data_IF_059956080775
#
_entry.id   IF_059956080775
#
_cell.length_a   1.000
_cell.length_b   1.000
_cell.length_c   1.000
_cell.angle_alpha   90.00
_cell.angle_beta   90.00
_cell.angle_gamma   90.00
#
_symmetry.space_group_name_H-M   'P 1'
#
loop_
_entity.id
_entity.type
_entity.pdbx_description
1 polymer ?
#
# COMPACT_ATOMS: atom_id res chain seq x y z
N UNK A 1 -5.40 -21.66 -7.18
CA UNK A 1 -4.79 -20.52 -6.75
C UNK A 1 -5.35 -19.36 -8.12
N UNK A 2 -6.23 -18.81 -7.64
CA UNK A 2 -6.56 -17.22 -8.04
C UNK A 2 -5.02 -16.97 -8.55
N UNK A 3 -5.33 -16.83 -10.33
CA UNK A 3 -4.54 -16.06 -11.31
C UNK A 3 -4.51 -14.37 -11.16
N UNK A 4 -4.04 -13.95 -9.77
CA UNK A 4 -3.88 -12.59 -9.11
C UNK A 4 -2.95 -11.71 -10.26
N UNK A 5 -3.45 -10.65 -10.51
CA UNK A 5 -2.64 -9.68 -11.27
C UNK A 5 -1.68 -9.20 -10.19
N UNK A 6 -1.79 -9.01 -8.73
CA UNK A 6 -1.08 -8.63 -8.00
C UNK A 6 -0.21 -9.50 -7.16
N UNK A 7 1.16 -9.80 -7.58
CA UNK A 7 1.87 -10.81 -7.08
C UNK A 7 3.51 -10.03 -6.85
N UNK A 8 4.00 -10.43 -6.52
CA UNK A 8 5.72 -10.75 -6.41
C UNK A 8 5.89 -9.45 -5.65
N UNK A 9 7.29 -8.96 -5.56
CA UNK A 9 7.77 -8.20 -5.10
C UNK A 9 7.36 -6.71 -5.50
N UNK A 10 6.90 -5.61 -4.23
CA UNK A 10 6.67 -4.53 -4.23
C UNK A 10 6.96 -3.50 -3.08
N UNK A 11 8.41 -3.06 -3.49
CA UNK A 11 8.95 -2.42 -2.15
C UNK A 11 9.11 -1.23 -1.72
N UNK A 12 9.06 -0.53 -0.78
CA UNK A 12 8.57 0.54 -0.19
C UNK A 12 9.49 1.60 -0.61
N UNK A 13 9.41 2.60 -1.71
CA UNK A 13 10.55 3.29 -1.76
C UNK A 13 10.82 4.54 -0.53
N UNK A 14 11.78 4.54 0.17
CA UNK A 14 12.27 5.92 0.74
C UNK A 14 12.37 7.08 0.58
N UNK A 15 12.42 7.99 0.99
CA UNK A 15 12.32 9.14 0.59
C UNK A 15 13.43 10.00 1.07
N UNK A 16 14.14 10.17 -0.55
CA UNK A 16 15.66 11.11 0.13
C UNK A 16 15.55 12.21 0.51
N UNK A 17 16.18 12.71 1.45
CA UNK A 17 16.75 14.16 1.51
C UNK A 17 17.88 14.77 1.23
N UNK A 18 17.74 16.49 1.36
CA UNK A 18 18.89 16.68 1.02
C UNK A 18 19.22 17.01 2.56
N UNK A 19 20.96 17.61 2.70
CA UNK A 19 21.71 17.98 4.43
C UNK A 19 20.78 18.84 4.93
N UNK A 20 20.13 20.00 4.18
CA UNK A 20 19.14 21.02 4.24
C UNK A 20 17.75 20.78 4.68
N UNK A 21 17.33 19.40 4.72
CA UNK A 21 15.71 19.02 5.01
C UNK A 21 15.14 18.88 3.87
N UNK A 22 15.43 19.58 2.84
CA UNK A 22 14.86 19.65 1.29
C UNK A 22 14.61 18.27 0.83
N UNK A 23 13.70 18.04 0.16
CA UNK A 23 13.22 16.63 -1.18
C UNK A 23 14.51 16.37 -2.12
N UNK A 24 15.74 15.75 -1.67
CA UNK A 24 16.20 15.28 -3.03
C UNK A 24 15.69 14.85 -4.40
N UNK A 25 15.07 15.26 -4.92
CA UNK A 25 14.41 14.74 -6.49
C UNK A 25 15.11 14.10 -7.04
N UNK A 26 16.46 13.98 -7.18
CA UNK A 26 17.40 13.50 -8.21
C UNK A 26 17.93 12.18 -7.34
N UNK A 27 17.70 11.76 -6.29
CA UNK A 27 18.04 10.83 -5.38
C UNK A 27 16.98 10.25 -5.50
N UNK A 28 15.58 10.89 -5.29
CA UNK A 28 14.53 9.94 -5.46
C UNK A 28 13.96 9.16 -7.18
N UNK A 29 14.70 9.75 -8.00
CA UNK A 29 14.81 9.19 -8.98
C UNK A 29 15.88 7.90 -9.25
N UNK A 30 16.84 7.89 -8.60
CA UNK A 30 18.08 6.62 -8.75
C UNK A 30 17.32 5.97 -7.59
N UNK A 31 16.65 6.10 -6.29
CA UNK A 31 16.09 5.28 -5.58
C UNK A 31 14.88 4.36 -6.81
N UNK A 32 14.16 4.58 -7.20
CA UNK A 32 13.21 4.34 -8.16
C UNK A 32 13.62 3.73 -9.33
N UNK A 33 15.01 3.96 -10.08
CA UNK A 33 15.57 3.41 -11.11
C UNK A 33 16.50 1.99 -10.28
N UNK A 34 17.08 2.44 -9.24
CA UNK A 34 17.56 1.05 -8.64
C UNK A 34 16.30 0.41 -8.82
N UNK A 35 15.44 0.49 -7.72
CA UNK A 35 14.14 -0.62 -7.65
C UNK A 35 13.81 -1.31 -9.25
N UNK A 36 13.72 -0.57 -10.18
CA UNK A 36 13.43 -0.96 -11.49
C UNK A 36 14.49 -1.78 -12.37
N UNK A 37 15.38 -1.99 -11.71
CA UNK A 37 16.73 -2.38 -12.34
C UNK A 37 16.97 -3.82 -11.46
N UNK A 38 16.61 -3.47 -10.06
CA UNK A 38 16.14 -4.88 -9.75
C UNK A 38 15.10 -5.88 -9.63
N UNK A 39 14.22 -5.50 -11.08
CA UNK A 39 13.04 -5.71 -11.81
C UNK A 39 11.76 -6.42 -10.81
N UNK A 40 11.63 -5.50 -9.87
CA UNK A 40 10.47 -5.43 -8.91
C UNK A 40 9.15 -5.29 -9.51
N UNK A 41 8.23 -6.08 -8.96
CA UNK A 41 6.93 -5.95 -9.42
C UNK A 41 6.01 -4.74 -9.62
N UNK A 42 6.68 -3.97 -8.87
CA UNK A 42 5.67 -2.46 -8.71
C UNK A 42 6.62 -1.64 -7.25
N UNK A 43 6.18 -0.41 -7.42
CA UNK A 43 6.93 0.37 -6.82
C UNK A 43 5.81 0.87 -5.48
N UNK A 44 5.99 1.10 -4.13
CA UNK A 44 5.27 2.04 -3.43
C UNK A 44 5.68 2.95 -3.05
N UNK A 45 5.10 4.34 -2.62
CA UNK A 45 5.77 5.59 -2.84
C UNK A 45 4.39 6.12 -1.44
N UNK A 46 5.32 6.72 -0.72
CA UNK A 46 4.34 7.72 0.40
C UNK A 46 4.07 6.77 1.46
N UNK A 47 4.78 5.57 1.88
CA UNK A 47 4.67 5.06 2.97
C UNK A 47 5.06 5.07 4.28
N UNK A 48 5.28 4.20 5.18
CA UNK A 48 5.40 3.94 6.59
C UNK A 48 7.38 4.67 6.36
N UNK A 49 7.39 3.75 5.49
CA UNK A 49 9.01 3.69 5.51
C UNK A 49 9.26 5.27 4.20
N UNK A 50 8.82 6.20 3.67
CA UNK A 50 8.77 7.15 3.01
C UNK A 50 8.73 7.96 3.64
N UNK A 51 8.34 8.53 5.08
CA UNK A 51 7.89 8.79 6.28
C UNK A 51 6.57 10.21 5.48
N UNK A 52 5.62 9.11 5.75
CA UNK A 52 4.68 9.79 5.25
C UNK A 52 3.99 10.53 5.87
N UNK A 53 3.91 10.72 7.14
CA UNK A 53 3.44 11.55 8.04
C UNK A 53 4.32 12.67 8.56
N UNK A 54 5.55 12.83 7.63
CA UNK A 54 6.44 13.97 7.99
C UNK A 54 6.48 15.06 7.14
N UNK A 55 5.85 14.45 5.77
CA UNK A 55 5.59 15.02 4.62
C UNK A 55 4.51 16.13 4.72
N UNK A 56 5.09 17.62 4.22
CA UNK A 56 3.79 18.30 4.01
C UNK A 56 3.01 18.08 2.72
N UNK A 57 1.59 18.54 2.28
CA UNK A 57 1.17 17.88 1.70
C UNK A 57 1.36 18.20 0.24
N UNK A 58 1.71 19.66 0.03
CA UNK A 58 2.52 20.40 -1.33
C UNK A 58 3.91 19.07 -1.49
N UNK A 59 4.63 18.89 -0.37
CA UNK A 59 5.99 17.74 -0.90
C UNK A 59 5.34 16.42 -1.32
N UNK A 60 4.12 15.63 -0.73
CA UNK A 60 3.57 14.49 -1.12
C UNK A 60 2.78 14.27 -3.01
N UNK A 61 2.45 16.12 -3.30
CA UNK A 61 2.08 16.46 -4.55
C UNK A 61 3.38 16.36 -5.19
N UNK A 62 4.60 16.81 -4.93
CA UNK A 62 5.18 16.79 -5.68
C UNK A 62 6.33 15.08 -5.87
N UNK A 63 6.19 14.40 -4.80
CA UNK A 63 7.01 13.18 -4.88
C UNK A 63 5.55 12.23 -6.50
N UNK A 64 4.66 12.81 -5.60
CA UNK A 64 3.59 11.90 -6.10
C UNK A 64 3.79 11.65 -7.85
N UNK A 65 3.90 13.17 -8.57
CA UNK A 65 4.09 13.61 -9.79
C UNK A 65 5.01 13.01 -9.92
N UNK A 66 6.38 13.41 -9.68
CA UNK A 66 7.78 13.12 -9.63
C UNK A 66 7.89 11.31 -10.04
N UNK A 67 7.20 10.74 -9.36
CA UNK A 67 7.66 9.20 -9.20
C UNK A 67 6.93 8.69 -10.33
N UNK A 68 5.16 9.04 -10.53
CA UNK A 68 4.40 8.60 -11.90
C UNK A 68 5.36 9.01 -13.22
N UNK A 69 5.83 10.12 -13.17
CA UNK A 69 6.20 10.27 -14.18
C UNK A 69 7.17 10.27 -14.78
N UNK A 70 8.82 9.73 -13.25
CA UNK A 70 9.82 9.19 -13.37
C UNK A 70 9.71 7.42 -14.10
N UNK A 71 8.62 6.84 -13.87
CA UNK A 71 8.69 5.39 -13.52
C UNK A 71 8.26 5.15 -15.05
N UNK A 72 7.36 6.45 -15.59
CA UNK A 72 6.92 6.29 -16.78
C UNK A 72 6.12 4.63 -17.65
N UNK A 73 5.53 4.51 -16.66
CA UNK A 73 5.15 3.11 -17.10
C UNK A 73 5.70 1.78 -16.63
N UNK A 74 7.18 1.70 -16.55
CA UNK A 74 8.15 0.62 -16.40
C UNK A 74 7.83 -0.42 -15.27
N UNK A 75 6.40 -0.29 -14.52
CA UNK A 75 6.36 -0.76 -13.37
C UNK A 75 5.06 -0.13 -12.93
N UNK A 76 3.91 -0.91 -12.48
CA UNK A 76 2.95 0.05 -11.63
C UNK A 76 3.63 0.36 -10.43
N UNK A 77 2.84 1.46 -10.18
CA UNK A 77 2.95 2.66 -8.71
C UNK A 77 1.72 2.92 -7.88
N UNK A 78 2.12 1.81 -6.75
CA UNK A 78 1.04 2.26 -5.64
C UNK A 78 1.90 3.94 -4.54
N UNK A 79 0.65 4.42 -4.74
CA UNK A 79 0.96 5.66 -4.02
C UNK A 79 -0.14 5.39 -2.41
N UNK A 80 1.08 5.82 -1.65
CA UNK A 80 0.06 6.06 -0.54
C UNK A 80 -1.00 7.23 0.12
N UNK A 81 -1.87 7.09 0.17
CA UNK A 81 -2.88 8.60 0.43
C UNK A 81 -3.06 8.50 1.86
N UNK A 82 -3.36 7.72 3.00
CA UNK A 82 -3.31 7.25 4.02
C UNK A 82 -4.04 8.94 5.07
N UNK A 83 -4.85 9.37 5.00
CA UNK A 83 -5.26 10.44 6.12
C UNK A 83 -6.52 9.82 6.87
N UNK A 84 -6.91 10.77 8.35
CA UNK A 84 -7.98 10.56 8.97
C UNK A 84 -8.85 11.08 8.38
N UNK A 85 -9.03 12.14 7.84
CA UNK A 85 -9.56 13.03 6.96
C UNK A 85 -10.19 12.43 5.65
N UNK A 86 -11.33 12.00 5.13
CA UNK A 86 -11.98 11.40 4.36
C UNK A 86 -11.63 12.10 3.01
N UNK A 87 -12.65 13.88 3.10
CA UNK A 87 -11.92 14.27 2.35
C UNK A 87 -10.97 14.93 1.89
N UNK A 88 -9.86 14.73 2.36
CA UNK A 88 -8.52 15.10 2.53
C UNK A 88 -7.72 13.76 1.56
N UNK A 89 -8.27 12.15 2.16
CA UNK A 89 -7.70 11.16 1.38
C UNK A 89 -8.49 10.93 0.15
N UNK A 90 -9.70 11.48 -0.06
CA UNK A 90 -10.38 11.69 -1.24
C UNK A 90 -9.77 12.00 -2.26
N UNK A 91 -9.45 13.31 -1.83
CA UNK A 91 -8.61 14.67 -2.76
C UNK A 91 -7.01 14.17 -3.75
N UNK A 92 -6.40 13.54 -2.52
CA UNK A 92 -5.51 12.75 -2.97
C UNK A 92 -5.57 11.68 -4.14
N UNK A 93 -6.58 10.82 -3.60
CA UNK A 93 -7.02 9.48 -4.79
C UNK A 93 -7.31 10.67 -6.02
N UNK A 94 -8.17 11.55 -6.32
CA UNK A 94 -8.52 12.20 -7.32
C UNK A 94 -6.70 12.67 -8.36
N UNK A 95 -6.02 13.28 -7.58
CA UNK A 95 -4.47 13.74 -7.95
C UNK A 95 -3.83 12.55 -8.41
N UNK A 96 -3.84 11.72 -7.59
CA UNK A 96 -3.40 9.90 -8.31
C UNK A 96 -3.56 9.86 -9.64
N UNK A 97 -5.51 9.48 -9.30
CA UNK A 97 -6.03 9.51 -11.28
C UNK A 97 -5.68 10.56 -11.98
N UNK A 98 -5.25 11.36 -11.84
CA UNK A 98 -5.38 12.99 -12.69
C UNK A 98 -3.31 12.98 -13.48
N UNK A 99 -2.45 12.37 -12.68
CA UNK A 99 -1.41 11.68 -12.68
C UNK A 99 -1.24 10.69 -13.59
N UNK A 100 -2.38 9.70 -13.73
CA UNK A 100 -2.16 8.23 -14.74
C UNK A 100 -1.74 7.42 -13.08
N UNK A 101 -1.61 7.69 -11.84
CA UNK A 101 -1.46 6.55 -11.15
C UNK A 101 -2.51 5.19 -11.16
N UNK A 102 -2.08 3.90 -10.78
CA UNK A 102 -3.08 3.21 -11.02
C UNK A 102 -3.55 2.17 -9.91
N UNK A 103 -2.70 2.52 -8.84
CA UNK A 103 -3.27 2.20 -7.11
C UNK A 103 -2.85 3.13 -6.51
N UNK A 104 -4.07 2.96 -5.21
CA UNK A 104 -3.45 3.34 -4.21
C UNK A 104 -2.95 3.16 -2.58
N UNK A 105 -2.72 2.91 -1.95
CA UNK A 105 -2.90 2.35 -0.87
C UNK A 105 -3.48 3.58 0.86
N UNK A 106 -3.74 2.74 1.45
CA UNK A 106 -4.84 3.39 2.56
C UNK A 106 -5.03 2.37 3.89
N UNK A 107 -4.64 3.21 4.84
CA UNK A 107 -4.86 2.31 6.13
C UNK A 107 -5.77 3.21 6.49
N UNK A 108 -6.95 2.37 7.61
CA UNK A 108 -8.07 2.90 8.30
C UNK A 108 -8.15 4.17 8.57
N UNK A 109 -9.34 5.04 8.80
CA UNK A 109 -9.10 6.53 9.55
C UNK A 109 -8.43 6.07 11.35
N UNK A 110 -7.09 7.04 11.37
CA UNK A 110 -6.37 7.04 12.40
C UNK A 110 -6.61 8.61 12.86
N UNK A 111 -6.55 8.94 14.14
CA UNK A 111 -6.61 9.96 14.77
C UNK A 111 -5.83 9.62 16.86
N UNK A 112 -4.21 9.22 16.21
CA UNK A 112 -3.58 9.13 17.16
C UNK A 112 -4.24 8.17 18.57
N UNK A 113 -4.20 8.75 19.88
CA UNK A 113 -4.70 7.75 21.00
C UNK A 113 -6.01 8.22 20.88
N UNK A 114 -6.53 9.13 20.57
CA UNK A 114 -7.62 9.82 20.65
C UNK A 114 -9.22 9.18 19.62
N UNK A 115 -9.25 8.85 18.46
CA UNK A 115 -10.40 8.50 18.54
C UNK A 115 -9.81 7.68 17.10
N UNK A 116 -10.61 6.02 17.02
CA UNK A 116 -10.96 5.21 16.04
C UNK A 116 -11.85 5.33 15.35
N UNK A 117 -11.93 5.37 13.98
CA UNK A 117 -13.22 5.58 13.28
C UNK A 117 -13.49 3.46 13.78
N UNK A 118 -14.93 3.77 14.01
CA UNK A 118 -15.85 2.23 13.68
C UNK A 118 -16.08 1.61 12.59
N UNK A 119 -16.14 0.52 12.63
CA UNK A 119 -16.30 -0.28 11.36
C UNK A 119 -17.17 0.14 10.05
N UNK A 120 -18.06 1.06 10.35
CA UNK A 120 -18.61 1.53 9.51
C UNK A 120 -18.22 2.87 8.82
N UNK A 121 -17.88 3.24 9.70
CA UNK A 121 -16.80 4.75 9.19
C UNK A 121 -15.83 4.10 8.83
N UNK A 122 -15.45 3.62 8.92
CA UNK A 122 -14.08 2.56 7.89
C UNK A 122 -14.55 2.03 6.75
N UNK A 123 -15.39 1.80 6.44
CA UNK A 123 -15.95 1.16 5.80
C UNK A 123 -16.44 2.18 4.70
N UNK A 124 -16.97 3.02 5.16
CA UNK A 124 -17.30 4.71 4.67
C UNK A 124 -16.76 5.47 4.11
N UNK A 125 -15.53 5.60 4.74
CA UNK A 125 -14.15 6.02 4.09
C UNK A 125 -13.87 5.11 3.03
N UNK A 126 -13.36 4.00 2.67
CA UNK A 126 -12.69 3.62 1.94
C UNK A 126 -13.94 3.32 0.81
N UNK A 127 -14.96 3.05 0.93
CA UNK A 127 -16.28 3.45 -0.11
C UNK A 127 -16.13 4.70 -1.14
N UNK A 128 -16.15 5.47 -0.36
CA UNK A 128 -16.14 7.24 -1.07
C UNK A 128 -14.49 7.76 -1.18
N UNK A 129 -13.04 6.79 -0.69
CA UNK A 129 -12.11 6.88 -1.71
C UNK A 129 -12.19 5.97 -3.23
N UNK A 130 -12.90 5.81 -2.75
CA UNK A 130 -13.08 3.83 -4.18
C UNK A 130 -13.54 4.52 -5.08
N UNK A 131 -14.76 5.87 -4.94
CA UNK A 131 -15.51 6.85 -6.07
C UNK A 131 -14.39 7.66 -7.02
N UNK A 132 -13.21 7.69 -6.49
CA UNK A 132 -12.01 7.90 -7.37
C UNK A 132 -11.71 6.98 -8.67
N UNK A 133 -12.40 6.06 -8.38
CA UNK A 133 -12.00 5.27 -9.32
C UNK A 133 -10.49 4.93 -9.88
N UNK A 134 -9.71 4.38 -8.51
CA UNK A 134 -8.47 3.86 -8.58
C UNK A 134 -8.28 2.58 -7.39
N UNK A 135 -7.69 1.33 -8.29
CA UNK A 135 -7.84 0.20 -7.78
C UNK A 135 -6.78 0.64 -5.95
N UNK A 136 -7.52 -0.15 -5.13
CA UNK A 136 -7.11 0.35 -3.73
C UNK A 136 -6.68 -0.73 -3.04
N UNK A 137 -5.47 -0.98 -1.95
CA UNK A 137 -5.23 -1.53 -1.34
C UNK A 137 -5.35 -1.07 -0.32
N UNK A 138 -5.82 -2.44 0.85
CA UNK A 138 -6.21 -1.95 2.25
C UNK A 138 -4.74 -1.94 3.10
N UNK A 139 -4.49 -1.37 3.84
CA UNK A 139 -3.26 -1.29 4.90
C UNK A 139 -3.38 -1.52 5.94
N UNK A 140 -3.58 -3.14 6.39
CA UNK A 140 -3.73 -3.49 8.02
C UNK A 140 -2.27 -3.24 8.84
N UNK A 141 -2.21 -1.92 9.49
CA UNK A 141 -0.81 -2.37 10.12
C UNK A 141 -1.18 -1.57 11.37
N UNK A 142 -0.15 -2.01 12.30
CA UNK A 142 -0.49 -1.74 13.68
C UNK A 142 -0.41 -0.13 14.06
N UNK A 143 0.20 0.79 12.92
CA UNK A 143 0.82 1.88 12.83
C UNK A 143 -0.41 2.99 12.92
N UNK A 144 -1.61 2.01 12.41
CA UNK A 144 -3.16 2.42 12.41
C UNK A 144 -3.25 2.91 13.83
N UNK A 145 -3.16 1.79 15.15
CA UNK A 145 -3.82 1.72 16.10
C UNK A 145 -5.61 1.23 16.37
N UNK A 146 -5.20 0.88 14.50
CA UNK A 146 -6.75 -0.02 14.41
C UNK A 146 -6.46 -1.25 13.58
N UNK A 147 -8.02 -1.91 14.42
CA UNK A 147 -7.98 -3.77 14.27
C UNK A 147 -8.71 -3.69 13.18
N UNK A 148 -8.66 -4.38 11.92
CA UNK A 148 -9.43 -5.00 10.71
C UNK A 148 -9.56 -6.39 10.90
N UNK A 149 -11.12 -6.50 11.50
CA UNK A 149 -11.55 -8.09 11.58
C UNK A 149 -11.86 -8.54 10.34
N UNK A 150 -11.26 -9.95 9.81
CA UNK A 150 -11.90 -10.29 8.70
C UNK A 150 -12.94 -9.84 7.56
N UNK A 151 -13.70 -10.60 8.79
CA UNK A 151 -15.40 -9.76 7.93
C UNK A 151 -15.19 -8.52 7.82
N UNK A 152 -14.63 -7.47 8.51
CA UNK A 152 -15.03 -6.41 7.27
C UNK A 152 -13.88 -5.84 6.19
N UNK A 153 -12.86 -6.85 6.05
CA UNK A 153 -12.29 -7.07 4.68
C UNK A 153 -12.68 -7.65 4.14
N UNK A 154 -13.37 -8.34 4.23
CA UNK A 154 -14.02 -9.13 3.01
C UNK A 154 -15.15 -8.54 2.74
N UNK A 155 -16.14 -7.63 3.68
CA UNK A 155 -16.78 -6.47 3.42
C UNK A 155 -16.51 -5.44 2.15
N UNK A 156 -15.08 -4.74 2.76
CA UNK A 156 -15.08 -4.14 1.84
C UNK A 156 -14.47 -4.46 0.22
N UNK A 157 -13.93 -5.73 -0.01
CA UNK A 157 -13.70 -6.09 -0.86
C UNK A 157 -14.86 -7.27 -1.75
N UNK A 158 -15.93 -7.24 -0.94
CA UNK A 158 -16.89 -7.62 -1.52
C UNK A 158 -18.20 -6.02 -2.27
N UNK A 159 -18.31 -5.17 -1.60
CA UNK A 159 -18.78 -4.35 -1.96
C UNK A 159 -18.09 -2.83 -1.99
N UNK A 160 -17.32 -2.53 -2.47
CA UNK A 160 -16.36 -1.59 -2.91
C UNK A 160 -15.48 -2.01 -3.85
N UNK A 161 -16.09 -1.56 -5.25
CA UNK A 161 -15.35 -2.08 -6.47
C UNK A 161 -13.69 -1.98 -6.52
N UNK A 162 -13.26 -0.94 -6.28
CA UNK A 162 -11.69 -0.39 -6.15
C UNK A 162 -10.70 -1.28 -5.30
N UNK A 163 -11.71 -1.75 -4.46
CA UNK A 163 -11.00 -2.44 -3.11
C UNK A 163 -10.53 -4.12 -3.55
N UNK A 164 -9.82 -4.27 -3.75
CA UNK A 164 -8.51 -5.51 -4.43
C UNK A 164 -7.68 -6.39 -3.45
N UNK A 165 -6.73 -5.19 -2.91
CA UNK A 165 -5.74 -6.06 -2.75
C UNK A 165 -5.65 -5.65 -0.81
N UNK A 166 -4.71 -5.89 -0.22
CA UNK A 166 -4.35 -6.17 1.17
C UNK A 166 -2.93 -6.26 1.69
N UNK A 167 -3.08 -5.09 2.49
CA UNK A 167 -1.56 -5.52 2.88
C UNK A 167 -1.72 -5.81 4.32
N UNK A 168 -1.47 -6.90 4.94
CA UNK A 168 -0.65 -7.40 5.94
C UNK A 168 -0.22 -7.25 7.04
N UNK A 169 -0.03 -6.49 8.07
CA UNK A 169 1.40 -6.09 8.72
C UNK A 169 0.84 -6.28 10.19
N UNK A 170 -0.20 -7.14 10.63
CA UNK A 170 -0.54 -6.94 12.12
C UNK A 170 -0.17 -8.16 12.58
N UNK A 171 -0.21 -8.18 14.27
CA UNK A 171 0.51 -9.39 14.70
C UNK A 171 -0.45 -10.74 14.48
N UNK A 172 0.25 -11.97 14.01
CA UNK A 172 -0.25 -13.18 13.47
C UNK A 172 -0.84 -13.13 11.95
N UNK A 173 -0.10 -12.13 10.87
CA UNK A 173 -0.29 -11.68 9.82
C UNK A 173 -0.76 -12.76 9.30
N UNK A 174 -0.07 -14.28 9.63
CA UNK A 174 0.09 -15.35 8.64
C UNK A 174 -1.61 -15.70 9.16
N UNK A 175 -1.77 -16.15 10.18
CA UNK A 175 -3.04 -16.56 10.42
C UNK A 175 -4.18 -15.69 9.93
N UNK A 176 -4.02 -14.31 9.58
CA UNK A 176 -5.38 -13.39 9.38
C UNK A 176 -5.55 -13.67 7.94
N UNK A 177 -4.50 -13.66 6.78
CA UNK A 177 -4.03 -14.18 5.86
C UNK A 177 -4.76 -15.33 5.28
N UNK A 178 -4.63 -16.96 6.29
CA UNK A 178 -5.00 -17.49 5.48
C UNK A 178 -6.84 -17.91 5.76
N UNK A 179 -7.52 -17.09 7.45
CA UNK A 179 -8.56 -16.72 7.00
C UNK A 179 -8.88 -15.50 5.51
N UNK A 180 -8.83 -14.49 5.80
CA UNK A 180 -8.62 -13.81 4.95
C UNK A 180 -9.04 -14.09 3.37
N UNK A 181 -7.73 -15.08 2.91
CA UNK A 181 -8.04 -16.14 1.45
C UNK A 181 -9.19 -16.93 1.60
N UNK A 182 -9.25 -17.85 2.40
CA UNK A 182 -10.57 -18.76 2.53
C UNK A 182 -11.95 -18.42 2.72
N UNK A 183 -12.22 -17.43 3.71
CA UNK A 183 -13.74 -16.86 4.06
C UNK A 183 -13.73 -15.79 2.34
N UNK A 184 -12.85 -15.29 2.08
CA UNK A 184 -13.52 -14.13 1.09
C UNK A 184 -12.98 -14.75 -0.60
N UNK A 185 -12.28 -16.04 -0.52
CA UNK A 185 -12.51 -16.38 -1.76
C UNK A 185 -11.78 -15.53 -2.78
N UNK A 186 -12.52 -15.72 -4.11
CA UNK A 186 -12.49 -15.06 -5.61
C UNK A 186 -12.74 -13.20 -5.12
N UNK A 187 -12.75 -12.47 -3.99
CA UNK A 187 -12.67 -11.61 -3.68
C UNK A 187 -11.39 -10.94 -3.60
N UNK A 188 -10.74 -11.56 -2.67
CA UNK A 188 -8.89 -11.20 -2.45
C UNK A 188 -8.15 -11.62 -3.45
N UNK A 189 -7.70 -10.42 -4.12
CA UNK A 189 -7.15 -10.65 -5.49
C UNK A 189 -5.63 -10.36 -4.92
N UNK A 190 -5.21 -9.82 -4.02
CA UNK A 190 -3.72 -9.48 -4.10
C UNK A 190 -3.33 -9.60 -2.42
N UNK A 191 -3.21 -11.02 -1.64
CA UNK A 191 -2.91 -11.05 0.20
C UNK A 191 -1.29 -10.44 -0.05
N UNK A 192 -1.06 -9.26 0.35
CA UNK A 192 0.74 -9.13 0.59
C UNK A 192 1.02 -9.50 1.79
N UNK A 193 1.98 -9.86 2.23
CA UNK A 193 2.68 -9.80 3.36
C UNK A 193 2.99 -8.48 3.36
N UNK A 194 3.07 -7.69 4.79
CA UNK A 194 3.88 -6.29 4.49
C UNK A 194 4.68 -6.14 5.25
N UNK A 195 5.48 -7.13 6.00
CA UNK A 195 7.00 -7.06 7.15
C UNK A 195 8.05 -7.01 6.35
N UNK A 196 9.29 -7.03 7.06
CA UNK A 196 10.06 -6.69 6.00
C UNK A 196 10.97 -8.45 6.29
N UNK A 197 10.32 -9.22 5.57
CA UNK A 197 10.49 -10.66 5.47
C UNK A 197 10.65 -11.84 6.77
N UNK A 198 10.18 -11.21 7.76
CA UNK A 198 10.52 -11.93 8.74
C UNK A 198 9.31 -13.25 9.35
N UNK A 199 7.90 -12.44 8.32
CA UNK A 199 6.95 -13.52 8.46
C UNK A 199 6.86 -14.38 7.07
N UNK A 200 7.43 -13.66 6.11
CA UNK A 200 7.26 -14.09 5.32
C UNK A 200 6.76 -15.88 4.48
N UNK A 201 7.97 -16.40 4.85
CA UNK A 201 7.73 -17.87 4.65
C UNK A 201 6.42 -18.79 5.17
N UNK A 202 5.97 -18.01 6.23
CA UNK A 202 4.60 -18.53 6.95
C UNK A 202 3.19 -17.49 6.19
N UNK A 203 3.66 -16.42 5.69
CA UNK A 203 2.48 -15.32 5.29
C UNK A 203 2.36 -15.98 3.61
N UNK A 204 3.17 -16.68 2.64
CA UNK A 204 3.36 -17.09 1.68
C UNK A 204 2.70 -18.20 1.88
N UNK A 205 2.64 -19.39 2.71
CA UNK A 205 2.02 -20.92 3.04
C UNK A 205 0.73 -20.64 3.55
N UNK A 206 0.42 -18.78 3.98
CA UNK A 206 -0.70 -18.90 4.34
C UNK A 206 -1.98 -18.26 3.14
N UNK A 207 -1.29 -17.66 2.35
CA UNK A 207 -1.67 -17.87 0.83
C UNK A 207 -1.34 -16.15 0.35
N UNK A 208 0.08 -15.49 0.94
CA UNK A 208 -0.05 -14.31 0.51
C UNK A 208 0.82 -14.71 -1.00
N UNK A 209 0.50 -13.48 -2.51
CA UNK A 209 1.01 -13.43 -3.51
C UNK A 209 1.94 -12.72 -3.62
N UNK A 210 2.46 -11.82 -2.84
CA UNK A 210 3.13 -10.83 -2.92
C UNK A 210 3.44 -10.18 -1.15
N UNK A 211 5.03 -9.55 -1.41
CA UNK A 211 5.79 -8.78 -0.26
C UNK A 211 5.64 -7.62 -0.48
N UNK A 212 5.41 -6.46 0.55
CA UNK A 212 5.57 -5.22 0.29
C UNK A 212 6.42 -4.72 1.47
N UNK A 213 7.76 -5.27 1.38
CA UNK A 213 9.24 -5.16 2.50
C UNK A 213 9.71 -3.00 2.25
N UNK A 214 10.56 -2.65 2.62
CA UNK A 214 11.37 -1.95 2.43
C UNK A 214 12.09 -1.69 1.10
N UNK A 215 12.41 -1.06 1.16
CA UNK A 215 13.54 -0.94 -0.65
C UNK A 215 14.95 -1.07 -0.57
N UNK A 216 15.08 -1.73 0.65
CA UNK A 216 16.69 -2.45 0.98
C UNK A 216 17.37 -3.57 0.57
N UNK A 217 15.97 -4.68 0.50
CA UNK A 217 16.51 -6.03 -0.38
C UNK A 217 15.98 -6.51 -0.90
N UNK A 218 15.54 -5.74 -2.12
CA UNK A 218 14.29 -6.45 -3.08
C UNK A 218 14.95 -7.86 -3.96
N UNK A 219 16.24 -7.67 -4.25
CA UNK A 219 16.91 -8.75 -4.86
C UNK A 219 16.93 -10.64 -4.24
N UNK A 220 16.61 -9.86 -2.59
CA UNK A 220 16.89 -11.30 -1.47
C UNK A 220 15.28 -11.84 -1.76
N UNK A 221 14.40 -11.02 -1.45
CA UNK A 221 13.05 -11.14 -1.33
C UNK A 221 12.41 -11.73 -2.48
N UNK A 222 12.16 -11.18 -3.56
CA UNK A 222 11.61 -11.10 -5.20
C UNK A 222 12.07 -12.71 -5.25
N UNK A 223 13.56 -13.51 -5.53
CA UNK A 223 13.30 -14.97 -5.40
C UNK A 223 12.72 -15.86 -4.87
N UNK A 224 12.10 -15.47 -4.08
CA UNK A 224 11.25 -16.03 -2.77
C UNK A 224 9.78 -16.12 -2.94
N UNK A 225 8.96 -15.13 -3.44
CA UNK A 225 8.11 -14.58 -3.69
C UNK A 225 7.26 -15.32 -4.83
N UNK A 226 8.58 -15.18 -6.11
CA UNK A 226 8.59 -15.73 -7.30
C UNK A 226 8.00 -17.58 -7.37
#
# INVERSE_FOLDING_TARGET
MANSEFKGCWPVAPTPFKSNGEIDKEGMKRVIDCMVDQQVEGICILANYSEQFLLSDEEREILTRLCIEHVAGRVPVITTISHFSTDIAFSRAKLVKELGGEMLMMMPPYHGALMKGTPQQIFEQFAKVGEAGVTIMVQDAPLSGVDLPVPLLIKMAKEIEMVKCFKIECAQAAAKLRALVNEGGEYIEGPFDGEEGITLFADLEAGATGNMSSAMIPELIRPVVL
#
